data_IF_769458022325
#
_entry.id   IF_769458022325
#
_cell.length_a   1.000
_cell.length_b   1.000
_cell.length_c   1.000
_cell.angle_alpha   90.00
_cell.angle_beta   90.00
_cell.angle_gamma   90.00
#
_symmetry.space_group_name_H-M   'P 1'
#
loop_
_entity.id
_entity.type
_entity.pdbx_description
1 polymer ?
#
# COMPACT_ATOMS: atom_id res chain seq x y z
N UNK A 1 30.47 5.87 -13.66
CA UNK A 1 29.83 6.27 -14.97
C UNK A 1 28.35 5.02 -15.46
N UNK A 2 28.29 4.05 -15.43
CA UNK A 2 27.45 2.99 -15.88
C UNK A 2 26.45 3.48 -15.01
N UNK A 3 26.68 3.21 -13.95
CA UNK A 3 25.62 3.10 -12.52
C UNK A 3 24.95 4.56 -12.44
N UNK A 4 25.70 5.83 -12.44
CA UNK A 4 24.70 6.89 -13.11
C UNK A 4 24.00 6.95 -13.78
N UNK A 5 24.15 6.36 -15.43
CA UNK A 5 23.66 6.56 -16.74
C UNK A 5 22.39 5.64 -16.09
N UNK A 6 22.17 4.76 -15.57
CA UNK A 6 21.29 3.44 -15.21
C UNK A 6 20.32 4.30 -14.30
N UNK A 7 20.74 4.60 -13.00
CA UNK A 7 20.09 5.37 -12.03
C UNK A 7 19.23 6.76 -12.80
N UNK A 8 20.01 7.47 -13.64
CA UNK A 8 19.23 8.51 -14.64
C UNK A 8 18.00 7.93 -15.18
N UNK A 9 17.94 6.93 -15.76
CA UNK A 9 17.00 5.93 -16.89
C UNK A 9 16.17 5.63 -15.83
N UNK A 10 16.54 4.82 -14.61
CA UNK A 10 15.49 4.43 -13.61
C UNK A 10 14.38 5.39 -13.05
N UNK A 11 14.94 6.83 -12.90
CA UNK A 11 14.59 7.99 -12.13
C UNK A 11 13.34 8.11 -13.15
N UNK A 12 13.67 7.97 -14.68
CA UNK A 12 12.97 9.10 -15.88
C UNK A 12 11.93 7.60 -15.83
N UNK A 13 12.37 6.60 -15.95
CA UNK A 13 11.35 5.24 -15.66
C UNK A 13 10.24 5.65 -14.63
N UNK A 14 10.49 5.48 -13.74
CA UNK A 14 9.86 5.74 -12.59
C UNK A 14 8.99 6.41 -12.53
N UNK A 15 9.47 8.01 -12.73
CA UNK A 15 8.26 9.27 -12.79
C UNK A 15 7.40 8.72 -13.86
N UNK A 16 7.64 8.18 -15.43
CA UNK A 16 7.15 8.21 -16.92
C UNK A 16 5.80 7.21 -16.12
N UNK A 17 5.98 5.79 -15.40
CA UNK A 17 5.86 4.96 -15.23
C UNK A 17 4.36 5.41 -13.65
N UNK A 18 4.82 6.30 -13.00
CA UNK A 18 4.47 6.86 -12.04
C UNK A 18 3.18 7.76 -12.41
N UNK A 19 3.38 8.27 -13.29
CA UNK A 19 2.47 9.38 -13.98
C UNK A 19 1.41 8.59 -15.16
N UNK A 20 1.87 8.01 -15.81
CA UNK A 20 0.55 6.77 -16.44
C UNK A 20 -0.41 6.02 -15.07
N UNK A 21 0.10 5.83 -14.20
CA UNK A 21 -0.48 4.65 -13.31
C UNK A 21 -1.20 5.43 -13.13
N UNK A 22 -0.81 6.58 -11.94
CA UNK A 22 -1.55 7.51 -10.93
C UNK A 22 -3.45 8.05 -12.10
N UNK A 23 -2.86 8.63 -13.35
CA UNK A 23 -4.00 8.51 -14.26
C UNK A 23 -5.34 7.49 -14.28
N UNK A 24 -4.66 6.04 -14.36
CA UNK A 24 -5.02 5.00 -14.31
C UNK A 24 -6.31 5.27 -12.77
N UNK A 25 -5.24 5.41 -11.53
CA UNK A 25 -6.05 5.28 -10.25
C UNK A 25 -7.31 6.09 -9.97
N UNK A 26 -7.14 7.51 -10.98
CA UNK A 26 -7.71 8.11 -10.24
C UNK A 26 -9.52 7.63 -10.93
N UNK A 27 -9.63 7.06 -12.24
CA UNK A 27 -10.39 6.88 -13.13
C UNK A 27 -10.23 5.17 -14.18
N UNK A 28 -10.55 4.10 -13.35
CA UNK A 28 -10.48 2.84 -13.75
C UNK A 28 -11.56 2.54 -15.30
N UNK A 29 -12.11 3.51 -15.57
CA UNK A 29 -13.14 3.34 -16.95
C UNK A 29 -12.37 4.09 -17.81
N UNK A 30 -11.34 4.90 -17.18
CA UNK A 30 -10.78 5.71 -18.61
C UNK A 30 -9.74 4.77 -19.19
N UNK A 31 -10.32 4.46 -20.52
CA UNK A 31 -9.89 3.58 -21.56
C UNK A 31 -8.77 4.50 -22.38
N UNK A 32 -8.75 5.64 -22.08
CA UNK A 32 -7.49 6.61 -23.01
C UNK A 32 -6.31 6.38 -21.88
N UNK A 33 -6.46 6.21 -20.35
CA UNK A 33 -5.25 6.41 -19.49
C UNK A 33 -4.56 4.85 -19.28
N UNK A 34 -5.76 3.86 -19.61
CA UNK A 34 -5.49 2.35 -19.45
C UNK A 34 -4.69 2.13 -20.74
N UNK A 35 -4.67 2.23 -21.68
CA UNK A 35 -3.96 2.63 -23.07
C UNK A 35 -2.26 3.08 -22.89
N UNK A 36 -2.46 4.18 -22.41
CA UNK A 36 -1.30 4.63 -22.05
C UNK A 36 -0.15 4.40 -20.62
N UNK A 37 -1.04 3.80 -19.77
CA UNK A 37 -0.41 2.72 -18.83
C UNK A 37 -0.30 1.41 -19.72
N UNK A 38 -0.76 0.68 -20.00
CA UNK A 38 -0.55 -0.38 -20.53
C UNK A 38 0.76 -0.50 -21.50
N UNK A 39 0.94 0.53 -22.43
CA UNK A 39 2.28 1.01 -23.52
C UNK A 39 3.20 1.16 -22.93
N UNK A 40 2.81 2.24 -21.51
CA UNK A 40 4.23 2.66 -20.74
C UNK A 40 4.97 0.88 -19.41
N UNK A 41 3.78 0.42 -19.21
CA UNK A 41 3.69 -0.62 -18.79
C UNK A 41 4.90 -1.89 -19.55
N UNK A 42 4.53 -1.88 -20.62
CA UNK A 42 5.63 -2.69 -21.80
C UNK A 42 6.88 -2.49 -21.76
N UNK A 43 6.84 -0.93 -22.16
CA UNK A 43 8.04 -0.69 -22.54
C UNK A 43 8.99 -0.54 -21.17
N UNK A 44 8.84 -0.28 -20.18
CA UNK A 44 9.43 -0.49 -19.04
C UNK A 44 9.87 -2.32 -19.17
N UNK A 45 8.83 -2.79 -19.03
CA UNK A 45 8.92 -4.39 -19.35
C UNK A 45 10.64 -4.87 -20.14
N UNK A 46 10.34 -4.25 -21.41
CA UNK A 46 11.22 -4.15 -22.33
C UNK A 46 12.86 -3.60 -21.75
N UNK A 47 12.73 -2.33 -21.66
CA UNK A 47 13.77 -1.86 -21.27
C UNK A 47 14.90 -2.53 -19.86
N UNK A 48 13.81 -2.57 -18.92
CA UNK A 48 14.23 -4.21 -17.83
C UNK A 48 15.13 -5.26 -18.51
N UNK A 49 14.34 -5.64 -19.37
CA UNK A 49 14.40 -6.89 -19.44
C UNK A 49 16.30 -6.60 -20.29
N UNK A 50 16.15 -5.31 -20.65
CA UNK A 50 17.77 -5.07 -21.73
C UNK A 50 18.88 -4.87 -20.73
N UNK A 51 18.34 -4.45 -19.88
CA UNK A 51 19.13 -3.62 -18.61
C UNK A 51 19.67 -5.17 -17.68
N UNK A 52 18.84 -5.81 -17.37
CA UNK A 52 18.89 -7.05 -16.16
C UNK A 52 20.67 -7.64 -16.96
N UNK A 53 21.27 -7.40 -17.59
CA UNK A 53 22.56 -7.38 -17.69
C UNK A 53 23.47 -6.59 -16.70
N UNK A 54 23.07 -5.98 -16.35
CA UNK A 54 24.03 -5.10 -15.73
C UNK A 54 23.87 -5.74 -14.10
N UNK A 55 22.89 -5.83 -12.77
CA UNK A 55 23.03 -6.68 -12.07
C UNK A 55 23.85 -8.19 -12.28
N UNK A 56 23.29 -8.72 -13.22
CA UNK A 56 24.08 -10.49 -13.56
C UNK A 56 25.51 -9.96 -13.99
N UNK A 57 26.38 -9.25 -13.97
CA UNK A 57 27.70 -9.06 -14.50
C UNK A 57 28.10 -8.48 -13.15
N UNK A 58 27.55 -7.83 -12.49
CA UNK A 58 28.12 -7.46 -11.14
C UNK A 58 28.28 -8.29 -9.97
N UNK A 59 26.68 -8.95 -10.15
CA UNK A 59 26.75 -10.33 -9.46
C UNK A 59 28.30 -11.75 -9.45
N UNK A 60 28.38 -11.85 -11.03
CA UNK A 60 29.11 -12.52 -11.48
C UNK A 60 30.74 -11.87 -11.60
N UNK A 61 30.93 -10.93 -11.19
CA UNK A 61 32.03 -10.12 -10.71
C UNK A 61 32.51 -10.96 -9.47
N UNK A 62 34.38 -10.55 -9.29
CA UNK A 62 34.79 -11.25 -7.77
C UNK A 62 34.65 -10.41 -6.59
N UNK A 63 34.12 -10.77 -5.47
CA UNK A 63 33.36 -10.63 -4.62
C UNK A 63 34.09 -9.02 -3.91
N UNK A 64 35.82 -9.48 -4.00
CA UNK A 64 37.00 -8.05 -3.67
C UNK A 64 36.95 -7.27 -4.69
N UNK A 65 36.60 -7.15 -5.71
CA UNK A 65 36.24 -6.38 -6.51
C UNK A 65 34.76 -5.64 -6.13
N UNK A 66 33.56 -5.97 -6.02
CA UNK A 66 32.38 -5.43 -5.75
C UNK A 66 32.57 -4.57 -4.67
N UNK A 67 33.34 -5.00 -3.33
CA UNK A 67 33.89 -4.77 -2.18
C UNK A 67 34.77 -3.22 -2.52
N UNK A 68 36.13 -3.37 -3.31
CA UNK A 68 36.35 -2.52 -3.64
C UNK A 68 36.08 -1.41 -4.54
N UNK A 69 34.65 -1.15 -5.25
CA UNK A 69 33.99 -0.59 -5.93
C UNK A 69 32.78 0.39 -4.84
N UNK A 70 32.65 -0.53 -3.59
CA UNK A 70 31.41 -0.17 -2.75
C UNK A 70 32.53 1.31 -2.04
N UNK A 71 33.91 1.01 -1.44
CA UNK A 71 34.62 2.11 -1.17
C UNK A 71 34.93 3.09 -1.95
N UNK A 72 34.62 2.80 -3.17
CA UNK A 72 34.57 4.21 -4.04
C UNK A 72 33.69 4.69 -4.52
N UNK A 73 32.51 4.32 -4.51
CA UNK A 73 30.88 5.04 -4.70
C UNK A 73 30.60 5.45 -3.54
N UNK A 74 30.14 6.39 -3.22
CA UNK A 74 29.45 6.88 -1.79
C UNK A 74 28.11 6.45 -2.26
N UNK A 75 27.35 6.93 -3.56
CA UNK A 75 26.29 6.64 -3.77
C UNK A 75 25.53 5.53 -4.36
N UNK A 76 26.54 4.26 -4.91
CA UNK A 76 25.67 2.95 -5.09
C UNK A 76 26.68 1.64 -4.08
N UNK A 77 27.02 2.66 -2.95
CA UNK A 77 27.57 1.39 -1.81
C UNK A 77 26.42 0.28 -1.46
N UNK A 78 24.79 1.01 -1.14
CA UNK A 78 24.01 -0.18 -0.61
C UNK A 78 23.52 -0.91 -1.82
N UNK A 79 23.26 -0.29 -3.19
CA UNK A 79 23.14 -1.42 -4.13
C UNK A 79 24.13 -2.25 -4.08
N UNK A 80 25.21 -2.12 -4.76
CA UNK A 80 26.43 -3.06 -4.43
C UNK A 80 26.50 -4.32 -3.27
N UNK A 81 26.19 -3.45 -1.97
CA UNK A 81 25.70 -4.36 -0.58
C UNK A 81 24.60 -5.21 -1.13
N UNK A 82 23.30 -4.92 -1.74
CA UNK A 82 22.23 -5.59 -1.73
C UNK A 82 22.61 -6.69 -3.40
N UNK A 83 23.30 -6.74 -3.91
CA UNK A 83 24.08 -7.49 -4.89
C UNK A 83 24.59 -8.32 -4.38
N UNK A 84 25.32 -8.14 -3.41
CA UNK A 84 26.13 -8.79 -2.93
C UNK A 84 25.19 -9.86 -1.84
N UNK A 85 24.53 -9.68 -1.23
CA UNK A 85 23.55 -9.85 -0.07
C UNK A 85 22.73 -10.87 -0.62
N UNK A 86 22.31 -10.58 -2.13
CA UNK A 86 21.46 -11.68 -3.19
C UNK A 86 22.25 -12.78 -3.81
N UNK A 87 23.40 -12.68 -4.05
CA UNK A 87 23.94 -13.11 -4.80
C UNK A 87 24.17 -14.73 -4.62
N UNK A 88 23.94 -15.47 -3.10
CA UNK A 88 23.72 -16.44 -3.05
C UNK A 88 22.54 -17.40 -3.43
N UNK A 89 20.86 -16.11 -3.29
CA UNK A 89 20.01 -16.33 -3.95
C UNK A 89 19.71 -16.00 -5.53
N UNK A 90 20.64 -15.97 -6.22
CA UNK A 90 20.41 -15.70 -7.70
C UNK A 90 20.80 -16.53 -8.77
N UNK A 91 19.81 -16.51 -9.23
CA UNK A 91 20.05 -18.00 -10.28
C UNK A 91 20.79 -17.43 -11.62
N UNK A 92 21.46 -18.63 -12.46
CA UNK A 92 22.04 -18.07 -13.91
C UNK A 92 21.52 -17.57 -14.62
N UNK A 93 22.17 -16.20 -15.48
CA UNK A 93 22.19 -14.77 -16.04
C UNK A 93 20.50 -15.27 -17.35
N UNK A 94 21.34 -16.17 -17.44
CA UNK A 94 20.00 -16.64 -19.06
C UNK A 94 18.54 -17.30 -17.78
N UNK A 95 18.34 -17.46 -16.70
CA UNK A 95 17.12 -18.14 -15.89
C UNK A 95 16.70 -16.66 -15.30
N UNK A 96 17.58 -15.90 -15.28
CA UNK A 96 16.66 -14.19 -14.42
C UNK A 96 16.48 -13.54 -15.51
N UNK A 97 17.15 -13.65 -16.80
CA UNK A 97 16.51 -13.05 -18.01
C UNK A 97 14.99 -13.54 -18.54
N UNK A 98 14.74 -14.93 -18.64
CA UNK A 98 13.58 -15.23 -18.57
C UNK A 98 12.63 -15.13 -17.55
N UNK A 99 12.93 -15.51 -16.33
CA UNK A 99 11.85 -14.85 -15.10
C UNK A 99 11.87 -12.67 -15.09
N UNK A 100 12.57 -11.96 -15.45
CA UNK A 100 12.39 -10.94 -16.27
C UNK A 100 11.11 -11.06 -17.17
N UNK A 101 10.90 -11.40 -18.37
CA UNK A 101 10.58 -11.78 -18.91
C UNK A 101 8.97 -12.10 -18.98
N UNK A 102 9.12 -12.97 -17.82
CA UNK A 102 7.62 -13.31 -17.65
C UNK A 102 7.23 -12.11 -16.13
N UNK A 103 7.33 -11.68 -15.95
CA UNK A 103 7.05 -10.67 -14.88
C UNK A 103 5.67 -10.23 -14.96
N UNK A 104 5.11 -9.62 -16.10
CA UNK A 104 3.41 -9.83 -16.69
C UNK A 104 2.92 -10.98 -16.20
N UNK A 105 3.16 -12.13 -16.52
CA UNK A 105 2.47 -13.20 -16.06
C UNK A 105 2.50 -13.77 -14.69
N UNK A 106 3.74 -13.22 -14.05
CA UNK A 106 3.46 -12.92 -12.19
C UNK A 106 2.47 -12.24 -11.88
N UNK A 107 2.39 -11.12 -12.37
CA UNK A 107 1.87 -10.08 -11.89
C UNK A 107 -0.30 -10.60 -12.33
N UNK A 108 -0.29 -11.52 -13.55
CA UNK A 108 -1.09 -11.85 -13.38
C UNK A 108 -2.53 -12.49 -12.14
N UNK A 109 -1.67 -12.83 -11.29
CA UNK A 109 -2.82 -13.43 -10.06
C UNK A 109 -3.50 -12.03 -9.83
N UNK A 110 -2.62 -10.82 -8.86
CA UNK A 110 -3.22 -9.45 -8.59
C UNK A 110 -4.37 -9.17 -9.73
N UNK A 111 -3.90 -8.57 -11.20
CA UNK A 111 -4.67 -7.89 -12.06
C UNK A 111 -5.83 -8.79 -12.27
N UNK A 112 -6.16 -10.48 -12.54
CA UNK A 112 -7.27 -10.98 -12.43
C UNK A 112 -7.86 -10.19 -10.58
N UNK A 113 -7.58 -11.09 -9.62
CA UNK A 113 -8.27 -10.06 -8.72
C UNK A 113 -8.89 -8.68 -8.50
N UNK A 114 -7.79 -7.64 -9.24
CA UNK A 114 -8.68 -6.48 -9.34
C UNK A 114 -9.64 -6.38 -10.64
N UNK A 115 -9.79 -6.98 -11.53
CA UNK A 115 -10.62 -7.08 -12.41
C UNK A 115 -12.01 -7.77 -12.14
N UNK A 116 -11.89 -8.93 -11.51
CA UNK A 116 -12.91 -9.64 -11.13
C UNK A 116 -13.72 -8.88 -9.65
N UNK A 117 -12.36 -7.82 -8.30
CA UNK A 117 -12.88 -7.33 -7.80
C UNK A 117 -14.37 -5.79 -8.08
N UNK A 118 -13.20 -4.96 -8.97
CA UNK A 118 -13.45 -3.77 -9.23
C UNK A 118 -14.53 -3.51 -10.54
N UNK A 119 -14.09 -4.65 -11.69
CA UNK A 119 -14.93 -4.58 -12.92
C UNK A 119 -16.06 -5.47 -13.21
N UNK A 120 -16.14 -6.70 -12.85
CA UNK A 120 -16.69 -7.71 -12.98
C UNK A 120 -17.61 -8.03 -11.48
N UNK A 121 -17.45 -7.55 -10.65
CA UNK A 121 -18.00 -8.11 -9.46
C UNK A 121 -19.47 -6.85 -9.48
N UNK A 122 -20.75 -7.20 -9.73
CA UNK A 122 -21.90 -6.40 -9.80
C UNK A 122 -22.85 -6.11 -8.19
N UNK A 123 -22.63 -5.46 -7.38
CA UNK A 123 -23.67 -5.71 -6.28
C UNK A 123 -24.96 -5.23 -7.13
N UNK A 124 -26.08 -5.89 -5.94
CA UNK A 124 -27.03 -5.24 -6.29
C UNK A 124 -28.16 -4.44 -5.37
N UNK A 125 -28.93 -4.75 -4.35
CA UNK A 125 -29.73 -4.18 -3.27
C UNK A 125 -29.78 -5.16 -2.14
N UNK A 126 -29.99 -4.69 -0.96
CA UNK A 126 -30.43 -5.61 0.06
C UNK A 126 -31.61 -4.84 0.78
N UNK A 127 -32.67 -5.93 1.74
CA UNK A 127 -33.50 -5.18 1.63
C UNK A 127 -33.94 -5.41 3.47
N UNK A 128 -34.34 -4.50 4.26
CA UNK A 128 -34.90 -4.45 5.63
C UNK A 128 -36.04 -3.64 5.96
N UNK A 129 -37.04 -4.59 6.78
CA UNK A 129 -38.65 -3.60 6.95
C UNK A 129 -38.81 -3.37 6.03
N UNK A 130 -39.17 -4.21 4.58
CA UNK A 130 -39.64 -3.41 3.55
C UNK A 130 -38.75 -2.21 3.11
N UNK A 131 -37.61 -2.08 3.40
CA UNK A 131 -37.23 -0.97 2.63
C UNK A 131 -35.93 -1.21 2.12
N UNK A 132 -35.47 -0.90 0.63
CA UNK A 132 -34.05 -1.51 0.04
C UNK A 132 -33.45 -0.23 0.19
N UNK A 133 -32.05 -0.89 0.06
CA UNK A 133 -30.69 -0.54 0.27
C UNK A 133 -29.96 -0.82 -0.89
N UNK A 134 -28.97 0.35 -2.18
CA UNK A 134 -27.83 -0.12 -2.58
C UNK A 134 -27.30 -1.17 -1.96
N UNK A 135 -26.35 -1.85 -2.41
CA UNK A 135 -25.35 -2.37 -2.21
C UNK A 135 -23.84 -2.04 -3.24
N UNK A 136 -22.72 -1.72 -2.54
CA UNK A 136 -21.13 -1.92 -3.59
C UNK A 136 -20.42 -1.60 -2.21
N UNK A 137 -19.18 -1.95 -2.78
CA UNK A 137 -17.82 -1.72 -2.26
C UNK A 137 -17.66 -0.20 -0.75
N UNK A 138 -17.67 0.73 -2.02
CA UNK A 138 -17.38 1.85 -1.01
C UNK A 138 -19.01 2.25 0.20
N UNK A 139 -20.04 1.73 -0.57
CA UNK A 139 -21.38 2.16 0.29
C UNK A 139 -21.51 0.98 1.67
N UNK A 140 -20.56 -0.10 1.28
CA UNK A 140 -20.25 -1.07 2.50
C UNK A 140 -19.66 -0.40 3.54
N UNK A 141 -18.32 -0.03 2.76
CA UNK A 141 -16.97 0.15 3.79
C UNK A 141 -16.81 1.61 4.17
N UNK A 142 -17.45 2.16 3.83
CA UNK A 142 -17.61 4.05 4.33
C UNK A 142 -19.03 4.21 4.67
N UNK A 143 -19.90 3.84 4.21
CA UNK A 143 -21.46 3.65 4.96
C UNK A 143 -21.81 2.49 6.02
N UNK A 144 -22.05 1.30 5.72
CA UNK A 144 -23.02 0.33 5.94
C UNK A 144 -22.10 -0.26 7.69
N UNK A 145 -20.44 -0.03 7.69
CA UNK A 145 -19.90 -0.67 8.31
C UNK A 145 -20.36 0.43 9.73
N UNK A 146 -20.50 1.53 9.66
CA UNK A 146 -20.77 2.86 10.56
C UNK A 146 -22.17 2.63 10.64
N UNK A 147 -23.27 2.26 10.44
CA UNK A 147 -24.74 2.36 10.49
C UNK A 147 -25.09 1.63 11.37
N UNK A 148 -25.98 3.08 11.95
CA UNK A 148 -26.61 2.66 13.69
C UNK A 148 -27.43 1.63 13.82
N UNK A 149 -27.95 1.80 12.56
CA UNK A 149 -30.07 0.45 12.75
C UNK A 149 -28.46 -0.80 12.57
N UNK A 150 -29.11 -1.54 13.43
CA UNK A 150 -28.31 -2.73 13.97
C UNK A 150 -28.44 -3.58 13.04
N UNK A 151 -30.31 -3.29 12.25
CA UNK A 151 -30.65 -4.86 11.40
C UNK A 151 -29.98 -4.00 10.09
N UNK A 152 -29.77 -3.10 9.32
CA UNK A 152 -29.53 -2.81 8.28
C UNK A 152 -28.20 -3.04 8.62
N UNK A 153 -27.26 -2.99 9.42
CA UNK A 153 -25.92 -2.84 9.03
C UNK A 153 -25.54 -4.56 9.10
N UNK A 154 -25.76 -5.51 9.78
CA UNK A 154 -25.78 -6.95 9.63
C UNK A 154 -26.93 -7.44 8.64
N UNK A 155 -27.30 -6.69 8.14
CA UNK A 155 -28.02 -7.53 6.72
C UNK A 155 -27.21 -6.74 5.45
N UNK A 156 -26.71 -5.76 5.61
CA UNK A 156 -25.70 -5.13 4.38
C UNK A 156 -24.54 -5.68 4.98
N UNK A 157 -23.85 -6.44 5.97
CA UNK A 157 -23.22 -7.39 6.06
C UNK A 157 -22.93 -9.19 5.28
N UNK A 158 -24.12 -9.28 5.74
CA UNK A 158 -24.55 -10.60 5.07
C UNK A 158 -24.56 -10.65 3.90
N UNK A 159 -25.32 -9.55 2.90
CA UNK A 159 -25.51 -9.14 1.72
C UNK A 159 -24.13 -9.23 1.12
N UNK A 160 -23.27 -8.23 1.71
CA UNK A 160 -21.71 -8.35 0.92
C UNK A 160 -20.88 -9.17 1.09
N UNK A 161 -21.03 -10.17 2.06
CA UNK A 161 -20.37 -11.33 2.55
C UNK A 161 -21.01 -12.30 1.84
N UNK A 162 -22.45 -12.59 1.21
CA UNK A 162 -22.78 -13.78 0.12
C UNK A 162 -22.42 -13.28 -1.15
N UNK A 163 -22.36 -11.87 -1.58
CA UNK A 163 -22.24 -11.34 -2.84
C UNK A 163 -20.51 -11.90 -2.81
N UNK A 164 -19.87 -11.62 -2.40
CA UNK A 164 -18.44 -11.97 -1.96
C UNK A 164 -17.92 -13.90 -2.24
N UNK A 165 -18.91 -14.47 -1.45
CA UNK A 165 -19.09 -15.76 -1.94
C UNK A 165 -19.59 -16.40 -3.06
N UNK A 166 -20.09 -15.59 -3.81
CA UNK A 166 -20.35 -15.93 -5.75
C UNK A 166 -18.94 -15.94 -6.41
N UNK A 167 -17.92 -15.61 -5.93
CA UNK A 167 -16.43 -15.22 -6.42
C UNK A 167 -15.81 -16.27 -5.95
N UNK A 168 -15.80 -16.79 -4.17
CA UNK A 168 -15.02 -17.43 -3.59
C UNK A 168 -14.03 -18.81 -4.35
N UNK A 169 -14.55 -19.06 -5.54
CA UNK A 169 -13.62 -20.23 -6.21
C UNK A 169 -12.85 -19.66 -7.27
N UNK A 170 -12.89 -18.24 -7.91
CA UNK A 170 -12.19 -17.57 -8.52
C UNK A 170 -11.29 -16.82 -7.65
N UNK A 171 -11.16 -16.32 -6.58
CA UNK A 171 -10.41 -15.63 -5.66
C UNK A 171 -9.63 -16.36 -5.09
N UNK A 172 -10.19 -17.86 -4.79
CA UNK A 172 -9.45 -18.82 -4.28
C UNK A 172 -8.13 -19.59 -4.95
N UNK A 173 -8.31 -19.43 -6.13
CA UNK A 173 -7.87 -20.27 -7.82
C UNK A 173 -6.52 -18.91 -7.58
N UNK A 174 -6.62 -18.01 -7.98
CA UNK A 174 -6.03 -16.52 -8.13
C UNK A 174 -4.88 -16.65 -6.72
N UNK A 175 -5.27 -16.69 -5.79
CA UNK A 175 -4.49 -16.65 -4.13
C UNK A 175 -3.72 -17.43 -4.65
N UNK A 176 -4.04 -19.03 -5.11
CA UNK A 176 -3.36 -20.29 -4.60
C UNK A 176 -2.29 -20.50 -5.88
N UNK A 177 -2.82 -19.64 -7.13
CA UNK A 177 -1.68 -19.42 -7.79
C UNK A 177 -0.84 -18.42 -7.14
N UNK A 178 -0.41 -17.51 -6.94
CA UNK A 178 0.18 -16.67 -5.99
C UNK A 178 1.12 -17.22 -5.14
N UNK A 179 0.46 -17.88 -4.20
CA UNK A 179 0.78 -18.50 -2.71
C UNK A 179 2.06 -19.82 -3.59
N UNK A 180 1.25 -20.28 -4.93
CA UNK A 180 2.35 -21.42 -5.54
C UNK A 180 3.67 -20.90 -5.91
N UNK A 181 3.42 -19.35 -6.72
CA UNK A 181 4.36 -18.92 -7.36
C UNK A 181 5.79 -18.37 -6.27
N UNK A 182 4.95 -17.97 -5.58
CA UNK A 182 6.26 -17.63 -4.43
C UNK A 182 7.23 -19.15 -3.54
N UNK A 183 6.36 -19.82 -3.43
CA UNK A 183 7.02 -21.14 -3.13
C UNK A 183 7.83 -21.86 -4.00
N UNK A 184 7.58 -22.01 -5.48
CA UNK A 184 8.70 -22.73 -6.08
C UNK A 184 9.97 -21.45 -6.56
N UNK A 185 9.57 -20.13 -6.66
CA UNK A 185 10.42 -19.35 -6.68
C UNK A 185 11.47 -19.37 -5.12
N UNK A 186 11.03 -19.46 -3.92
CA UNK A 186 11.59 -19.93 -2.80
C UNK A 186 12.40 -20.51 -3.04
N UNK A 187 11.62 -21.77 -3.22
CA UNK A 187 12.77 -22.79 -3.10
C UNK A 187 13.58 -22.60 -4.77
N UNK A 188 13.76 -22.24 -5.69
CA UNK A 188 14.42 -22.40 -6.99
C UNK A 188 15.61 -21.21 -6.34
N UNK A 189 15.57 -20.47 -5.54
CA UNK A 189 16.48 -19.41 -4.99
C UNK A 189 17.16 -20.08 -3.60
N UNK A 190 16.98 -21.24 -3.45
CA UNK A 190 17.70 -21.72 -2.13
C UNK A 190 16.96 -21.05 -1.05
N UNK A 191 15.77 -20.40 -0.91
CA UNK A 191 15.28 -20.25 0.75
C UNK A 191 14.05 -21.72 0.88
N UNK A 192 14.29 -21.50 2.42
CA UNK A 192 13.44 -22.97 3.06
C UNK A 192 12.17 -22.77 2.93
N UNK A 193 11.10 -21.83 2.69
CA UNK A 193 10.39 -21.09 2.63
C UNK A 193 9.94 -19.91 1.96
N UNK A 194 8.68 -19.53 1.55
CA UNK A 194 8.38 -18.14 0.84
C UNK A 194 8.66 -17.07 2.11
N UNK A 195 8.24 -17.50 3.39
CA UNK A 195 8.11 -16.52 4.38
C UNK A 195 9.20 -16.19 4.92
N UNK A 196 10.69 -17.04 4.66
CA UNK A 196 12.00 -16.62 4.47
C UNK A 196 12.28 -15.81 3.97
N UNK A 197 12.01 -15.93 1.94
CA UNK A 197 12.48 -15.41 1.01
C UNK A 197 12.05 -13.68 1.18
N UNK A 198 10.59 -13.32 1.59
CA UNK A 198 9.70 -12.40 2.17
C UNK A 198 10.82 -11.56 3.18
N UNK A 199 10.83 -12.19 4.11
CA UNK A 199 11.85 -11.49 5.41
C UNK A 199 13.37 -11.22 5.48
N UNK A 200 13.87 -11.87 4.47
CA UNK A 200 14.96 -11.70 3.32
C UNK A 200 15.11 -10.67 2.67
N UNK A 201 14.26 -10.17 1.87
CA UNK A 201 14.15 -9.14 1.12
C UNK A 201 13.92 -7.49 2.14
N UNK A 202 13.22 -7.88 3.16
CA UNK A 202 12.80 -6.98 4.09
C UNK A 202 13.49 -6.63 5.14
N UNK A 203 14.97 -7.46 5.16
CA UNK A 203 15.84 -7.44 6.12
C UNK A 203 15.39 -7.55 7.35
N UNK A 204 14.21 -8.45 7.77
CA UNK A 204 14.06 -8.86 9.25
C UNK A 204 14.25 -10.35 9.25
N UNK A 205 14.39 -10.66 9.95
CA UNK A 205 14.92 -12.06 11.07
C UNK A 205 13.05 -12.73 10.93
N UNK A 206 13.19 -14.14 11.06
CA UNK A 206 12.18 -14.49 11.55
C UNK A 206 11.70 -14.45 12.73
N UNK A 207 12.67 -14.44 13.44
CA UNK A 207 12.84 -14.30 15.30
C UNK A 207 12.09 -13.00 15.55
N UNK A 208 12.79 -11.76 14.74
CA UNK A 208 11.51 -10.50 14.91
C UNK A 208 10.14 -10.91 14.24
N UNK A 209 10.13 -11.31 13.70
CA UNK A 209 8.44 -11.51 12.88
C UNK A 209 7.81 -11.95 13.66
N UNK A 210 8.27 -13.24 14.49
CA UNK A 210 7.76 -14.47 15.33
C UNK A 210 7.32 -13.41 16.80
N UNK A 211 8.52 -12.67 17.29
CA UNK A 211 8.11 -12.11 18.58
C UNK A 211 6.96 -10.69 18.21
N UNK A 212 7.01 -10.00 16.83
CA UNK A 212 5.71 -9.55 16.55
C UNK A 212 4.06 -9.73 16.82
N UNK A 213 4.37 -11.19 16.28
CA UNK A 213 2.95 -11.87 15.87
C UNK A 213 2.69 -12.47 17.53
N UNK A 214 3.70 -12.89 18.21
CA UNK A 214 3.47 -12.83 20.14
C UNK A 214 2.91 -12.27 20.43
N UNK A 215 3.55 -10.61 21.06
CA UNK A 215 3.48 -9.90 21.23
C UNK A 215 2.40 -9.18 21.11
N UNK A 216 1.51 -9.18 19.62
CA UNK A 216 0.28 -8.73 18.81
C UNK A 216 -0.86 -9.29 19.52
N UNK A 217 -1.18 -10.89 19.51
CA UNK A 217 -1.05 -12.24 20.26
C UNK A 217 -1.86 -11.85 21.50
N UNK A 218 -0.75 -11.70 22.31
CA UNK A 218 -0.91 -11.77 24.10
C UNK A 218 -1.00 -9.90 24.78
N UNK A 219 -0.58 -8.94 23.73
CA UNK A 219 -1.02 -7.77 24.20
C UNK A 219 -1.68 -6.82 23.80
N UNK A 220 -1.78 -6.84 22.46
CA UNK A 220 -2.98 -6.08 21.79
C UNK A 220 -4.40 -6.95 21.85
N UNK A 221 -4.61 -7.84 21.63
CA UNK A 221 -6.00 -9.22 21.45
C UNK A 221 -6.57 -8.67 22.55
N UNK A 222 -6.15 -8.77 23.89
CA UNK A 222 -6.87 -8.46 25.26
C UNK A 222 -7.51 -7.38 24.94
N UNK A 223 -6.74 -5.96 24.71
CA UNK A 223 -7.32 -4.58 24.36
C UNK A 223 -8.41 -4.43 23.46
N UNK A 224 -8.01 -5.38 22.04
CA UNK A 224 -9.17 -5.13 21.26
C UNK A 224 -10.55 -6.09 21.99
N UNK A 225 -10.47 -7.06 22.66
CA UNK A 225 -11.54 -7.61 23.48
C UNK A 225 -12.42 -6.72 24.31
N UNK A 226 -11.55 -5.70 25.06
CA UNK A 226 -12.05 -4.77 25.63
C UNK A 226 -12.65 -3.72 25.12
N UNK A 227 -12.33 -3.04 24.17
CA UNK A 227 -12.84 -2.51 22.79
C UNK A 227 -13.78 -2.76 22.63
N UNK A 228 -14.11 -3.98 22.06
CA UNK A 228 -15.20 -4.69 21.39
C UNK A 228 -16.51 -4.85 22.21
N UNK A 229 -16.17 -5.23 23.63
CA UNK A 229 -17.15 -5.18 24.81
C UNK A 229 -17.24 -3.98 25.34
N UNK A 230 -16.95 -2.83 24.87
CA UNK A 230 -17.11 -1.53 25.14
C UNK A 230 -18.15 -0.86 24.00
N UNK A 231 -17.65 -1.49 22.82
CA UNK A 231 -18.53 -1.14 21.35
C UNK A 231 -20.02 -1.80 21.87
N UNK A 232 -20.38 -2.72 22.26
CA UNK A 232 -21.37 -3.57 22.37
C UNK A 232 -22.15 -3.12 23.40
N UNK A 233 -21.54 -2.86 24.30
CA UNK A 233 -22.50 -1.88 26.07
C UNK A 233 -22.45 -0.42 25.13
N UNK A 234 -22.07 0.54 25.24
CA UNK A 234 -22.38 1.79 24.39
C UNK A 234 -23.48 1.99 23.35
N UNK A 235 -23.24 0.67 22.57
CA UNK A 235 -24.64 0.66 21.39
C UNK A 235 -25.64 -0.53 21.86
N UNK A 236 -25.72 -0.87 23.26
CA UNK A 236 -26.70 -1.72 23.97
C UNK A 236 -27.05 -3.04 22.77
N UNK A 237 -25.82 -3.10 22.55
CA UNK A 237 -25.88 -4.79 21.55
C UNK A 237 -26.17 -5.88 21.98
N UNK A 238 -26.90 -7.01 21.41
CA UNK A 238 -27.53 -7.78 22.34
C UNK A 238 -26.32 -8.91 22.50
N UNK A 239 -25.75 -9.18 21.04
CA UNK A 239 -24.12 -9.46 21.05
C UNK A 239 -23.03 -8.41 20.11
N UNK A 240 -21.65 -8.47 20.30
CA UNK A 240 -21.19 -7.83 19.23
C UNK A 240 -20.84 -8.90 18.00
N UNK A 241 -20.87 -8.47 16.95
CA UNK A 241 -20.57 -9.51 15.97
C UNK A 241 -19.42 -8.62 15.03
N UNK A 242 -18.41 -9.69 14.33
CA UNK A 242 -17.40 -8.42 13.29
C UNK A 242 -18.20 -7.11 12.52
N UNK A 243 -19.96 -7.18 12.04
CA UNK A 243 -20.15 -6.15 11.73
C UNK A 243 -20.44 -5.28 12.65
N UNK A 244 -20.24 -4.88 13.93
CA UNK A 244 -20.22 -4.33 15.26
C UNK A 244 -19.48 -3.29 15.38
N UNK A 245 -18.05 -3.82 15.17
CA UNK A 245 -16.39 -3.47 15.57
C UNK A 245 -16.15 -1.99 15.04
N UNK A 246 -16.88 -1.42 13.49
CA UNK A 246 -16.75 0.01 13.87
C UNK A 246 -17.55 1.09 14.21
N UNK A 247 -18.82 0.25 14.89
CA UNK A 247 -19.46 1.59 15.56
C UNK A 247 -18.88 2.40 16.42
N UNK A 248 -19.07 3.97 15.88
CA UNK A 248 -18.47 4.97 17.29
C UNK A 248 -18.97 4.70 18.40
N UNK A 249 -18.10 4.84 19.20
CA UNK A 249 -18.43 4.50 21.01
C UNK A 249 -19.90 5.61 21.11
N UNK A 250 -19.96 7.04 20.66
CA UNK A 250 -20.99 7.78 20.96
C UNK A 250 -21.39 8.17 19.15
N UNK A 251 -22.80 7.43 19.01
CA UNK A 251 -23.54 8.20 18.00
C UNK A 251 -24.04 9.25 17.37
N UNK A 252 -23.93 10.22 18.65
CA UNK A 252 -24.50 11.52 18.51
C UNK A 252 -22.95 12.27 18.22
N UNK A 253 -21.81 11.53 17.96
CA UNK A 253 -20.12 12.13 17.99
C UNK A 253 -19.96 11.86 16.68
N UNK A 254 -20.63 12.91 15.67
CA UNK A 254 -20.02 12.34 14.20
C UNK A 254 -19.30 13.47 13.70
N UNK A 255 -17.87 14.27 14.31
CA UNK A 255 -18.07 15.66 13.57
C UNK A 255 -17.34 15.58 12.25
N UNK A 256 -18.16 16.53 11.52
CA UNK A 256 -18.19 16.67 9.82
C UNK A 256 -16.90 17.59 9.39
N UNK A 257 -15.60 17.41 8.99
CA UNK A 257 -14.47 17.45 8.76
C UNK A 257 -14.56 18.15 7.25
N UNK A 258 -14.01 19.44 7.18
CA UNK A 258 -14.17 19.88 5.88
C UNK A 258 -12.80 19.63 5.38
N UNK A 259 -12.33 19.35 4.06
CA UNK A 259 -10.83 19.74 3.39
C UNK A 259 -9.73 20.66 4.28
N UNK A 260 -10.83 21.98 4.17
CA UNK A 260 -9.92 23.27 4.74
C UNK A 260 -9.69 22.95 6.00
N UNK A 261 -10.61 22.47 7.25
CA UNK A 261 -10.40 22.27 8.42
C UNK A 261 -9.46 21.43 8.84
N UNK A 262 -9.48 20.03 7.80
CA UNK A 262 -8.33 19.04 7.58
C UNK A 262 -6.52 19.63 7.82
N UNK A 263 -6.90 20.67 7.30
CA UNK A 263 -5.26 21.16 6.67
C UNK A 263 -4.86 21.77 8.28
N UNK A 264 -6.05 22.35 9.08
CA UNK A 264 -5.60 22.77 10.11
C UNK A 264 -5.33 21.66 11.34
N UNK A 265 -6.30 20.56 11.35
CA UNK A 265 -5.73 19.43 12.47
C UNK A 265 -4.48 18.63 12.18
N UNK A 266 -4.26 18.54 10.69
CA UNK A 266 -3.26 17.65 10.49
C UNK A 266 -1.72 18.64 10.84
N UNK A 267 -2.07 19.81 10.28
CA UNK A 267 -0.82 21.08 10.36
C UNK A 267 -0.60 21.40 12.18
N UNK A 268 -1.70 21.49 12.74
CA UNK A 268 -1.51 21.07 14.26
C UNK A 268 -0.62 20.44 15.16
N UNK A 269 -1.15 18.77 14.78
CA UNK A 269 -0.62 17.98 15.44
C UNK A 269 0.61 17.54 14.83
N UNK A 270 1.11 17.87 13.35
CA UNK A 270 2.14 17.30 13.06
C UNK A 270 3.31 18.49 13.09
N UNK A 271 2.87 19.59 13.81
CA UNK A 271 4.17 20.70 13.56
C UNK A 271 4.71 20.31 14.34
N UNK A 272 5.01 19.59 15.64
CA UNK A 272 6.02 18.59 16.65
C UNK A 272 6.80 18.07 16.15
N UNK A 273 7.00 17.75 14.60
CA UNK A 273 7.98 17.04 13.92
C UNK A 273 8.70 18.56 13.32
N UNK A 274 8.38 19.67 13.80
CA UNK A 274 9.47 20.92 13.20
C UNK A 274 9.07 21.36 11.95
N UNK A 275 9.49 22.54 11.20
CA UNK A 275 9.02 23.77 10.79
C UNK A 275 8.63 22.86 9.30
N UNK A 276 9.75 22.53 8.78
CA UNK A 276 10.30 21.88 7.73
C UNK A 276 9.12 20.66 7.32
N UNK A 277 8.91 19.93 8.21
CA UNK A 277 7.24 19.04 8.19
C UNK A 277 6.07 19.90 8.50
N UNK A 278 6.04 20.76 9.28
CA UNK A 278 4.33 21.71 8.92
C UNK A 278 4.23 22.60 7.38
N UNK A 279 5.55 22.76 6.61
CA UNK A 279 5.56 23.52 5.61
C UNK A 279 5.22 22.28 4.04
N UNK A 280 6.01 21.41 4.66
CA UNK A 280 5.73 20.13 3.60
C UNK A 280 4.15 19.99 3.77
N UNK A 281 3.64 19.38 4.67
CA UNK A 281 1.84 19.69 4.79
C UNK A 281 1.01 20.97 4.20
N UNK A 282 1.73 22.03 4.38
CA UNK A 282 0.52 23.22 4.04
C UNK A 282 1.47 23.08 2.37
N UNK A 283 2.41 23.32 1.98
CA UNK A 283 2.92 22.65 0.85
C UNK A 283 1.93 21.43 -0.28
N UNK A 284 1.38 20.50 0.55
CA UNK A 284 0.57 19.40 0.35
C UNK A 284 -0.45 20.01 -0.45
N UNK A 285 -1.51 20.68 0.41
CA UNK A 285 -2.82 21.20 -0.28
C UNK A 285 -2.31 22.10 -0.73
N UNK A 286 -1.63 23.06 -1.02
CA UNK A 286 -1.24 24.19 -1.99
C UNK A 286 -0.81 24.01 -3.03
N UNK A 287 -0.08 22.83 -3.34
CA UNK A 287 0.50 22.90 -4.76
C UNK A 287 0.02 21.36 -5.11
N UNK A 288 -1.51 21.13 -4.66
CA UNK A 288 -2.13 19.52 -5.67
C UNK A 288 -1.48 18.13 -5.06
N UNK A 289 -1.00 18.29 -4.27
CA UNK A 289 -0.48 16.61 -4.23
C UNK A 289 -1.72 15.74 -3.81
N UNK A 290 -2.73 15.97 -3.84
CA UNK A 290 -3.62 15.37 -3.00
C UNK A 290 -5.06 15.61 -3.55
N UNK A 291 -5.53 14.17 -4.15
CA UNK A 291 -6.78 14.36 -4.88
C UNK A 291 -7.81 13.57 -4.18
N UNK A 292 -8.67 14.81 -3.64
CA UNK A 292 -9.77 14.33 -2.65
C UNK A 292 -11.19 14.29 -3.44
N UNK A 293 -10.91 14.23 -4.55
CA UNK A 293 -12.59 14.34 -5.32
C UNK A 293 -12.62 12.31 -4.77
N UNK A 294 -14.01 12.24 -4.98
CA UNK A 294 -14.60 10.95 -5.38
C UNK A 294 -15.29 11.01 -6.42
N UNK A 295 -15.57 9.91 -7.09
CA UNK A 295 -15.70 9.79 -8.41
C UNK A 295 -16.18 7.85 -8.22
N UNK A 296 -17.17 7.10 -9.53
CA UNK A 296 -16.60 6.10 -10.12
C UNK A 296 -15.47 5.95 -10.78
N UNK A 297 -15.07 5.02 -10.67
CA UNK A 297 -14.05 4.21 -11.47
C UNK A 297 -12.45 4.24 -10.55
N UNK A 298 -12.98 5.25 -9.14
CA UNK A 298 -11.54 5.80 -8.56
C UNK A 298 -11.54 4.73 -7.88
N UNK A 299 -9.86 4.63 -7.36
CA UNK A 299 -9.28 3.59 -6.63
C UNK A 299 -9.47 3.59 -5.43
N UNK A 300 -10.39 2.79 -4.56
CA UNK A 300 -10.75 2.16 -3.10
C UNK A 300 -9.54 2.62 -1.90
N UNK A 301 -9.84 3.27 -0.72
CA UNK A 301 -8.77 3.71 0.37
C UNK A 301 -8.04 4.41 -0.32
N UNK A 302 -7.04 4.94 0.68
CA UNK A 302 -6.01 5.86 0.22
C UNK A 302 -4.75 5.62 0.28
N UNK A 303 -3.83 6.61 -0.86
CA UNK A 303 -2.27 5.70 -0.93
C UNK A 303 -1.55 7.34 -1.26
N UNK A 304 -0.28 6.99 -0.81
CA UNK A 304 0.72 7.76 -1.27
C UNK A 304 1.67 7.75 -2.15
N UNK A 305 2.03 8.07 -3.65
CA UNK A 305 3.01 7.72 -4.30
C UNK A 305 4.25 8.49 -4.22
N UNK A 306 5.25 8.43 -4.61
CA UNK A 306 6.36 9.02 -4.34
C UNK A 306 7.68 9.46 -4.65
N UNK A 307 7.35 9.57 -6.41
CA UNK A 307 8.33 9.04 -7.21
C UNK A 307 9.75 9.73 -7.03
N UNK A 308 11.30 9.03 -7.38
CA UNK A 308 12.29 9.99 -7.25
C UNK A 308 12.21 11.06 -7.69
N UNK A 309 12.47 12.46 -7.14
CA UNK A 309 12.92 14.09 -8.06
C UNK A 309 11.56 14.64 -7.98
N UNK A 310 10.14 13.81 -7.54
CA UNK A 310 9.18 14.43 -7.83
C UNK A 310 8.27 15.01 -6.53
N UNK A 311 7.26 15.36 -6.11
CA UNK A 311 6.53 15.92 -4.67
C UNK A 311 5.92 14.03 -4.70
N UNK A 312 5.08 13.91 -3.51
CA UNK A 312 4.87 13.08 -3.18
C UNK A 312 3.18 13.35 -4.10
N UNK A 313 2.02 12.08 -4.45
CA UNK A 313 0.76 12.34 -5.04
C UNK A 313 -0.07 11.77 -3.95
N UNK A 314 -1.20 11.58 -3.41
CA UNK A 314 -1.69 11.18 -2.47
C UNK A 314 -3.28 11.28 -3.22
N UNK A 315 -3.88 9.86 -3.05
CA UNK A 315 -5.38 9.59 -3.29
C UNK A 315 -5.94 9.49 -2.68
N UNK A 316 -6.89 9.93 -2.06
CA UNK A 316 -7.82 10.24 -0.96
C UNK A 316 -9.20 10.13 -2.19
N UNK A 317 -10.80 9.55 -1.15
CA UNK A 317 -11.77 9.72 -1.30
C UNK A 317 -12.46 10.26 -0.27
N UNK A 318 -12.26 11.32 -0.43
CA UNK A 318 -13.13 12.54 0.88
C UNK A 318 -14.43 12.68 1.16
N UNK A 319 -14.69 11.84 2.35
CA UNK A 319 -16.59 12.31 2.73
C UNK A 319 -16.63 12.87 4.22
N UNK A 320 -15.52 13.84 4.10
CA UNK A 320 -15.90 14.93 5.34
C UNK A 320 -15.69 14.41 7.08
N UNK A 321 -15.62 13.19 7.26
CA UNK A 321 -15.49 12.67 8.77
C UNK A 321 -14.22 12.71 9.10
N UNK A 322 -13.87 12.92 9.90
CA UNK A 322 -12.43 12.52 11.32
C UNK A 322 -11.80 11.59 10.77
N UNK A 323 -12.41 10.46 10.41
CA UNK A 323 -11.34 9.40 9.54
C UNK A 323 -10.80 9.77 8.29
N UNK A 324 -11.20 10.95 7.94
CA UNK A 324 -10.84 10.92 6.52
C UNK A 324 -9.26 11.79 6.89
N UNK A 325 -9.45 12.56 8.14
CA UNK A 325 -8.26 13.26 8.60
C UNK A 325 -7.36 12.87 9.15
N UNK A 326 -7.69 11.27 10.08
CA UNK A 326 -6.58 10.38 9.94
C UNK A 326 -6.15 9.87 8.87
N UNK A 327 -6.88 9.59 7.83
CA UNK A 327 -6.38 8.55 6.72
C UNK A 327 -5.21 9.99 5.92
N UNK A 328 -5.65 11.21 6.04
CA UNK A 328 -4.63 12.04 5.56
C UNK A 328 -3.40 12.76 6.26
N UNK A 329 -3.38 12.08 7.25
CA UNK A 329 -2.28 12.47 8.46
C UNK A 329 -1.29 10.92 7.80
N UNK A 330 -2.10 9.72 7.79
CA UNK A 330 -1.13 8.55 7.74
C UNK A 330 -0.36 8.83 6.14
N UNK A 331 -1.35 9.23 5.13
CA UNK A 331 -0.77 9.78 3.85
C UNK A 331 0.13 10.48 3.92
N UNK A 332 0.12 11.32 4.91
CA UNK A 332 1.25 12.54 4.72
C UNK A 332 2.45 12.43 5.50
N UNK A 333 2.32 10.87 6.43
CA UNK A 333 3.58 10.27 7.24
C UNK A 333 4.23 9.64 5.83
N UNK A 334 3.72 9.25 4.77
CA UNK A 334 4.46 8.04 3.90
C UNK A 334 5.22 9.90 3.02
N UNK A 335 4.82 10.55 2.62
CA UNK A 335 5.25 11.80 2.05
C UNK A 335 6.11 12.59 2.91
N UNK A 336 6.00 12.96 4.00
CA UNK A 336 7.55 12.95 5.19
C UNK A 336 8.54 11.90 4.91
N UNK A 337 8.20 10.90 4.78
CA UNK A 337 9.13 10.07 4.84
C UNK A 337 10.18 9.38 3.77
N UNK A 338 9.55 9.57 2.21
CA UNK A 338 9.84 9.70 1.20
C UNK A 338 10.68 11.02 0.58
N UNK A 339 10.11 12.06 1.48
CA UNK A 339 10.72 13.50 0.90
C UNK A 339 12.13 13.58 1.78
N UNK A 340 12.37 12.77 3.35
CA UNK A 340 13.30 12.97 3.24
C UNK A 340 14.40 11.96 2.71
N UNK A 341 13.87 10.77 2.67
CA UNK A 341 14.45 9.63 1.86
C UNK A 341 15.24 10.18 0.68
N UNK A 342 14.49 10.36 -0.47
CA UNK A 342 14.59 10.71 -1.87
C UNK A 342 15.69 12.06 -1.61
N UNK A 343 15.41 12.67 -0.59
CA UNK A 343 16.61 14.09 -0.67
C UNK A 343 17.79 13.62 0.10
N UNK A 344 17.70 12.63 0.54
CA UNK A 344 19.53 12.47 1.45
C UNK A 344 20.31 11.14 1.03
N UNK A 345 19.51 10.31 -0.28
CA UNK A 345 20.10 9.03 -0.41
C UNK A 345 19.85 9.50 -2.09
N UNK A 346 20.62 8.25 -3.29
CA UNK A 346 20.30 7.96 -4.09
C UNK A 346 18.88 7.06 -4.56
N UNK A 347 18.56 7.12 -5.78
CA UNK A 347 17.34 6.02 -5.87
C UNK A 347 17.36 4.85 -6.08
N UNK A 348 18.94 3.93 -5.84
CA UNK A 348 18.93 2.39 -5.51
C UNK A 348 18.56 2.28 -3.88
N UNK A 349 19.06 3.17 -2.93
CA UNK A 349 18.89 3.13 -1.78
C UNK A 349 17.56 3.75 -0.95
N UNK A 350 16.66 3.93 -1.58
CA UNK A 350 14.97 4.57 -1.23
C UNK A 350 14.31 3.24 -1.56
N UNK A 351 14.52 2.38 -1.61
CA UNK A 351 13.05 1.51 -1.44
C UNK A 351 13.22 0.53 -0.03
N UNK A 352 12.39 1.04 0.65
CA UNK A 352 12.31 0.97 1.79
C UNK A 352 11.54 -0.14 2.07
N UNK A 353 11.62 -0.97 3.55
CA UNK A 353 11.37 -2.53 3.83
C UNK A 353 9.96 -2.09 3.95
N UNK A 354 9.08 -3.31 3.75
CA UNK A 354 7.54 -2.99 3.14
C UNK A 354 7.22 -3.34 5.18
N UNK A 355 7.91 -3.87 5.59
CA UNK A 355 7.93 -3.81 6.98
C UNK A 355 7.86 -2.42 8.10
N UNK A 356 8.84 -1.86 7.73
CA UNK A 356 9.01 -0.28 8.29
C UNK A 356 8.15 0.43 7.37
N UNK A 357 7.78 0.32 6.46
CA UNK A 357 6.98 1.52 5.59
C UNK A 357 5.79 2.31 6.01
N UNK A 358 5.03 1.59 7.22
CA UNK A 358 3.66 2.20 7.83
C UNK A 358 4.08 2.73 9.33
N UNK A 359 5.64 2.58 9.77
CA UNK A 359 6.25 3.39 10.86
C UNK A 359 5.88 5.16 10.99
N UNK A 360 6.20 5.79 9.97
CA UNK A 360 6.04 6.67 9.79
C UNK A 360 4.43 7.38 9.42
N UNK A 361 3.70 6.47 8.76
CA UNK A 361 2.35 6.53 8.81
C UNK A 361 1.43 6.57 10.20
N UNK A 362 1.70 5.80 10.76
CA UNK A 362 0.73 5.48 12.08
C UNK A 362 1.70 6.09 12.93
N UNK A 363 2.62 6.68 13.19
CA UNK A 363 3.23 7.41 14.15
C UNK A 363 2.40 9.11 13.61
N UNK A 364 2.44 9.78 12.47
CA UNK A 364 1.21 10.73 11.87
C UNK A 364 -0.22 10.55 13.00
N UNK A 365 -0.59 10.03 12.58
CA UNK A 365 -1.85 9.05 13.22
C UNK A 365 -2.07 9.47 14.92
N UNK A 366 -0.87 8.53 15.65
CA UNK A 366 -0.78 8.84 16.61
C UNK A 366 -0.65 9.94 17.12
N UNK A 367 0.38 10.88 16.81
CA UNK A 367 0.57 12.47 17.01
C UNK A 367 -0.83 12.97 16.55
N UNK A 368 -1.76 13.12 16.31
CA UNK A 368 -2.99 13.42 15.10
C UNK A 368 -3.73 12.79 16.49
N UNK A 369 -4.01 11.91 16.71
CA UNK A 369 -4.54 11.52 18.19
C UNK A 369 -4.50 11.99 19.29
N UNK A 370 -3.16 12.39 19.73
CA UNK A 370 -2.61 13.18 20.98
C UNK A 370 -2.93 14.45 20.83
N UNK A 371 -3.36 15.38 19.71
CA UNK A 371 -3.41 16.65 19.58
C UNK A 371 -5.39 16.94 19.53
N UNK A 372 -5.66 15.93 19.40
CA UNK A 372 -6.95 15.68 19.84
C UNK A 372 -7.21 15.51 20.98
N UNK A 373 -6.46 15.01 21.87
CA UNK A 373 -7.49 14.29 23.56
C UNK A 373 -6.93 15.73 24.43
#
# INVERSE_FOLDING_TARGET
ECLALYEELEILLYQTTSYTSLAVSVDYTDTEAQKKDAKMTALAAEIGSRLSFIESEIADAPEELIRAAMDKTGRAKHYLAEILREKPHRLSAETEKVLAALRPVFNAPYDIYHMTKLADMKFGSFTVNGKEYPLGYSLFEDEYEYEADTDVRRAAFRAFSDKLREYENTTAATYNTYLTQQRIMAKQRGFADMFEADLFTDHVTREMYDRQIDLITEKLAPAMRKYARLVGKMNKLDRVTFADLKLPLDAEFDPRVTIGESREYVRSALSVLGQDYADMVDEAYDKRWIDFARNVGKETGGFCSSPYGCNSYILLSWNNRMADVFTIAHELGHAGHFRLCNGAQSLFDTNVSGYLIEAPSTMNELLLAQDLL
#
